data_IF_699895744118
#
_entry.id   IF_699895744118
#
_cell.length_a   1.000
_cell.length_b   1.000
_cell.length_c   1.000
_cell.angle_alpha   90.00
_cell.angle_beta   90.00
_cell.angle_gamma   90.00
#
_symmetry.space_group_name_H-M   'P 1'
#
loop_
_entity.id
_entity.type
_entity.pdbx_description
1 polymer ?
#
# COMPACT_ATOMS: atom_id res chain seq x y z
N UNK A 1 -4.67 -17.98 -8.73
CA UNK A 1 -6.27 -18.18 -8.36
C UNK A 1 -6.76 -16.78 -8.79
N UNK A 2 -7.09 -16.58 -9.71
CA UNK A 2 -7.73 -15.54 -10.07
C UNK A 2 -9.12 -15.78 -10.80
N UNK A 3 -9.55 -16.77 -11.36
CA UNK A 3 -10.28 -17.75 -12.28
C UNK A 3 -11.75 -17.41 -11.42
N UNK A 4 -12.14 -17.26 -10.07
CA UNK A 4 -12.93 -17.69 -9.60
C UNK A 4 -13.84 -16.18 -9.20
N UNK A 5 -13.27 -15.66 -9.21
CA UNK A 5 -14.10 -13.99 -8.72
C UNK A 5 -13.99 -13.04 -9.88
N UNK A 6 -14.21 -13.20 -11.14
CA UNK A 6 -13.95 -12.15 -12.18
C UNK A 6 -13.43 -10.73 -11.82
N UNK A 7 -12.31 -11.03 -10.87
CA UNK A 7 -11.25 -9.17 -10.59
C UNK A 7 -10.93 -8.83 -12.05
N UNK A 8 -11.51 -7.41 -11.79
CA UNK A 8 -10.75 -6.50 -12.61
C UNK A 8 -9.28 -6.60 -12.99
N UNK A 9 -8.69 -5.68 -13.42
CA UNK A 9 -7.15 -5.77 -13.80
C UNK A 9 -6.66 -5.26 -12.71
N UNK A 10 -6.97 -3.90 -12.53
CA UNK A 10 -6.79 -3.36 -11.27
C UNK A 10 -6.42 -3.86 -10.06
N UNK A 11 -7.71 -5.03 -9.86
CA UNK A 11 -7.96 -5.92 -8.50
C UNK A 11 -6.29 -7.00 -8.61
N UNK A 12 -6.48 -7.03 -10.10
CA UNK A 12 -5.53 -8.35 -10.16
C UNK A 12 -3.87 -8.39 -9.62
N UNK A 13 -3.55 -7.12 -10.08
CA UNK A 13 -2.40 -6.44 -10.24
C UNK A 13 -2.58 -5.87 -8.51
N UNK A 14 -3.00 -5.22 -7.84
CA UNK A 14 -3.25 -4.80 -6.40
C UNK A 14 -3.30 -5.90 -5.39
N UNK A 15 -4.06 -7.49 -6.18
CA UNK A 15 -3.83 -8.80 -5.22
C UNK A 15 -2.60 -9.42 -5.63
N UNK A 16 -1.46 -9.04 -6.57
CA UNK A 16 -0.23 -9.41 -7.28
C UNK A 16 0.57 -8.99 -6.13
N UNK A 17 0.85 -7.16 -6.37
CA UNK A 17 1.40 -6.61 -4.64
C UNK A 17 1.24 -6.80 -3.79
N UNK A 18 0.14 -7.09 -3.59
CA UNK A 18 -0.17 -7.60 -1.80
C UNK A 18 -0.21 -9.18 -1.72
N UNK A 19 0.30 -10.17 -2.23
CA UNK A 19 0.79 -11.69 -2.29
C UNK A 19 1.43 -11.69 -0.96
N UNK A 20 0.73 -13.24 -0.56
CA UNK A 20 1.60 -13.60 0.98
C UNK A 20 2.98 -14.05 0.46
N UNK A 21 3.83 -14.35 -0.40
CA UNK A 21 4.97 -14.46 -0.98
C UNK A 21 6.12 -13.58 -0.37
N UNK A 22 7.51 -14.37 0.58
CA UNK A 22 8.17 -13.58 1.01
C UNK A 22 9.03 -12.49 0.13
N UNK A 23 8.82 -12.35 -0.88
CA UNK A 23 9.45 -11.21 -1.42
C UNK A 23 8.28 -9.96 -1.34
N UNK A 24 8.72 -8.26 -1.60
CA UNK A 24 8.13 -6.74 -1.56
C UNK A 24 7.49 -7.24 -3.39
N UNK A 25 6.67 -6.31 -3.34
CA UNK A 25 6.16 -5.60 -5.18
C UNK A 25 7.17 -4.91 -5.57
N UNK A 26 7.28 -5.25 -7.04
CA UNK A 26 8.29 -4.95 -7.77
C UNK A 26 7.36 -3.02 -8.08
N UNK A 27 8.75 -2.62 -7.95
CA UNK A 27 8.42 -1.07 -8.19
C UNK A 27 7.48 -0.94 -9.97
N UNK A 28 7.69 -1.64 -10.98
CA UNK A 28 6.73 -1.81 -12.22
C UNK A 28 5.70 -2.10 -11.81
N UNK A 29 5.43 -2.73 -10.86
CA UNK A 29 3.76 -3.25 -10.43
C UNK A 29 3.67 -1.90 -9.15
N UNK A 30 3.74 -1.25 -8.98
CA UNK A 30 3.84 -0.42 -8.38
C UNK A 30 3.03 0.79 -9.09
N UNK A 31 3.92 1.16 -10.07
CA UNK A 31 3.83 2.18 -11.01
C UNK A 31 2.80 1.95 -11.47
N UNK A 32 2.42 0.93 -12.24
CA UNK A 32 1.14 0.64 -12.79
C UNK A 32 0.36 0.57 -12.45
N UNK A 33 0.25 0.44 -11.33
CA UNK A 33 -0.82 0.25 -9.57
C UNK A 33 -1.10 2.23 -9.63
N UNK A 34 0.15 2.85 -9.62
CA UNK A 34 -0.50 4.16 -9.42
C UNK A 34 -1.26 4.93 -10.56
N UNK A 35 -0.52 4.70 -11.32
CA UNK A 35 -0.95 4.96 -12.80
C UNK A 35 -2.80 4.94 -12.91
N UNK A 36 -3.06 3.52 -12.68
CA UNK A 36 -4.67 3.16 -12.56
C UNK A 36 -5.24 4.11 -11.30
N UNK A 37 -4.82 4.61 -10.48
CA UNK A 37 -5.45 5.10 -9.44
C UNK A 37 -5.81 6.95 -9.93
N UNK A 38 -5.66 7.33 -11.25
CA UNK A 38 -6.14 8.51 -12.10
C UNK A 38 -7.45 7.70 -12.96
N UNK A 39 -7.72 6.59 -13.14
CA UNK A 39 -9.18 6.24 -13.28
C UNK A 39 -9.98 6.12 -11.95
N UNK A 40 -11.44 6.51 -12.47
CA UNK A 40 -12.11 6.67 -11.37
C UNK A 40 -12.90 5.32 -10.71
N UNK A 41 -12.96 4.76 -11.93
CA UNK A 41 -13.86 2.51 -11.44
C UNK A 41 -12.57 2.22 -10.54
N UNK A 42 -11.08 2.44 -11.54
CA UNK A 42 -10.29 1.76 -10.92
C UNK A 42 -9.32 1.88 -9.55
N UNK A 43 -9.80 3.22 -9.54
CA UNK A 43 -9.21 3.93 -8.23
C UNK A 43 -10.55 3.44 -6.82
N UNK A 44 -11.92 3.18 -6.95
CA UNK A 44 -12.58 2.48 -6.27
C UNK A 44 -12.10 0.88 -5.57
N UNK A 45 -11.69 0.38 -6.73
CA UNK A 45 -11.27 -1.17 -6.64
C UNK A 45 -9.91 -1.34 -6.10
N UNK A 46 -9.06 -0.44 -6.23
CA UNK A 46 -7.43 -0.31 -5.48
C UNK A 46 -7.99 -0.49 -4.28
N UNK A 47 -8.27 0.84 -3.90
CA UNK A 47 -8.64 1.21 -2.48
C UNK A 47 -9.31 0.28 -1.92
N UNK A 48 -10.29 -0.15 -2.10
CA UNK A 48 -11.17 -1.42 -1.65
C UNK A 48 -10.28 -2.80 -1.35
N UNK A 49 -9.89 -2.93 -2.56
CA UNK A 49 -8.52 -4.12 -2.11
C UNK A 49 -7.26 -3.80 -1.05
N UNK A 50 -6.61 -2.65 -1.11
CA UNK A 50 -5.94 -2.01 0.20
C UNK A 50 -6.56 -2.84 1.44
N UNK A 51 -7.97 -1.67 1.33
CA UNK A 51 -8.49 -1.90 2.66
C UNK A 51 -8.74 -3.32 2.98
N UNK A 52 -9.17 -4.23 2.40
CA UNK A 52 -9.03 -5.30 2.51
C UNK A 52 -8.45 -6.12 3.26
N UNK A 53 -7.00 -6.33 2.44
CA UNK A 53 -5.52 -6.31 2.84
C UNK A 53 -5.22 -6.08 3.97
N UNK A 54 -5.08 -4.56 4.66
CA UNK A 54 -5.06 -4.29 5.49
C UNK A 54 -5.97 -4.24 6.90
N UNK A 55 -7.00 -5.40 6.59
CA UNK A 55 -7.94 -5.96 7.63
C UNK A 55 -7.47 -7.03 7.80
N UNK A 56 -6.40 -7.89 7.23
CA UNK A 56 -5.97 -9.54 7.39
C UNK A 56 -5.41 -9.38 8.89
N UNK A 57 -4.99 -10.85 9.62
CA UNK A 57 -4.21 -11.14 10.52
C UNK A 57 -3.21 -11.93 11.05
N UNK A 58 -2.21 -12.29 12.07
CA UNK A 58 -1.41 -13.14 12.21
C UNK A 58 -0.80 -13.47 10.76
N UNK A 59 -1.04 -14.83 10.73
CA UNK A 59 -0.18 -15.63 9.69
C UNK A 59 0.04 -14.87 8.60
N UNK A 60 -0.48 -14.04 7.93
CA UNK A 60 -0.95 -13.12 6.99
C UNK A 60 -0.82 -11.80 6.84
N UNK A 61 0.31 -11.76 8.15
CA UNK A 61 1.05 -10.11 8.36
C UNK A 61 2.05 -9.62 6.95
N UNK A 62 2.12 -10.70 5.82
CA UNK A 62 2.82 -9.77 4.55
C UNK A 62 1.67 -9.58 3.62
N UNK A 63 0.17 -9.68 3.83
CA UNK A 63 -0.52 -8.92 3.01
C UNK A 63 -0.56 -7.75 3.49
N UNK A 64 -0.91 -7.34 4.83
CA UNK A 64 -1.33 -6.19 5.69
C UNK A 64 0.35 -5.06 5.54
N UNK A 65 1.47 -6.25 5.29
CA UNK A 65 2.71 -4.83 5.58
C UNK A 65 3.12 -4.75 3.74
N UNK A 66 2.91 -5.29 2.85
CA UNK A 66 2.69 -5.34 1.33
C UNK A 66 1.48 -4.73 1.46
N UNK A 67 0.56 -4.50 1.64
CA UNK A 67 -0.57 -3.45 1.46
C UNK A 67 -0.30 -2.25 1.93
N UNK A 68 0.32 -2.17 2.97
CA UNK A 68 1.08 -0.51 3.99
C UNK A 68 2.12 -0.22 2.74
N UNK A 69 2.91 -0.64 2.28
CA UNK A 69 3.84 -0.62 1.44
C UNK A 69 3.43 0.00 0.07
N UNK A 70 2.38 -0.44 -0.61
CA UNK A 70 1.74 -0.33 -1.78
C UNK A 70 1.09 1.21 -1.84
N UNK A 71 0.36 1.18 0.14
CA UNK A 71 -0.53 2.66 0.43
C UNK A 71 1.00 3.77 0.36
N UNK A 72 1.92 3.36 1.10
CA UNK A 72 3.03 4.06 0.75
C UNK A 72 3.21 4.91 -0.91
N UNK A 73 3.80 3.95 -1.33
CA UNK A 73 4.03 4.28 -3.09
C UNK A 73 2.93 5.15 -3.47
N UNK A 74 1.72 4.69 -3.45
CA UNK A 74 0.66 5.25 -4.04
C UNK A 74 0.25 6.78 -3.39
N UNK A 75 0.65 7.23 -2.10
CA UNK A 75 0.50 8.15 -1.42
C UNK A 75 1.48 9.51 -2.27
N UNK A 76 2.39 8.64 -2.29
CA UNK A 76 3.26 9.44 -2.79
C UNK A 76 3.85 9.38 -4.72
N UNK A 77 2.89 8.69 -4.95
CA UNK A 77 3.29 8.85 -7.08
C UNK A 77 2.10 8.77 -7.66
N UNK A 78 0.73 8.57 -6.68
CA UNK A 78 -0.62 8.30 -7.63
C UNK A 78 -1.73 9.59 -7.11
N UNK A 79 -2.69 9.59 -7.73
CA UNK A 79 -3.45 10.29 -7.74
C UNK A 79 -3.67 11.04 -6.17
N UNK A 80 -3.73 12.04 -5.93
CA UNK A 80 -3.59 12.87 -4.70
C UNK A 80 -5.38 12.41 -4.25
N UNK A 81 -6.05 11.82 -4.33
CA UNK A 81 -7.49 11.19 -4.12
C UNK A 81 -6.82 10.36 -3.16
N UNK A 82 -5.79 9.44 -3.44
CA UNK A 82 -5.25 8.31 -2.43
C UNK A 82 -4.68 8.97 -1.36
N UNK A 83 -3.92 10.15 -1.08
CA UNK A 83 -3.39 10.71 0.56
C UNK A 83 -4.75 11.61 0.96
N UNK A 84 -6.02 11.95 0.15
CA UNK A 84 -7.05 12.16 0.97
C UNK A 84 -8.01 11.16 1.48
N UNK A 85 -8.00 9.76 0.89
CA UNK A 85 -8.85 8.90 1.37
C UNK A 85 -8.11 8.22 2.25
N UNK A 86 -7.08 8.33 2.43
CA UNK A 86 -5.92 7.84 3.62
C UNK A 86 -6.02 8.35 5.09
N UNK A 87 -6.28 10.17 4.56
CA UNK A 87 -6.60 10.65 5.84
C UNK A 87 -7.19 10.87 6.72
N UNK A 88 -8.84 10.58 5.62
CA UNK A 88 -10.28 10.75 6.14
C UNK A 88 -10.45 9.20 7.05
N UNK A 89 -9.52 8.37 6.51
CA UNK A 89 -9.58 7.19 7.15
C UNK A 89 -8.27 6.24 7.97
N UNK A 90 -7.30 7.55 8.27
CA UNK A 90 -6.54 7.56 9.28
C UNK A 90 -6.18 6.44 10.42
N UNK A 91 -7.49 6.55 10.91
CA UNK A 91 -7.43 5.35 12.37
C UNK A 91 -7.54 4.14 11.49
N UNK A 92 -8.08 3.96 10.75
CA UNK A 92 -7.47 1.97 9.95
C UNK A 92 -6.36 1.95 9.93
N UNK A 93 -5.21 2.82 9.58
CA UNK A 93 -3.84 2.57 9.37
C UNK A 93 -3.13 2.47 10.92
N UNK A 94 -3.95 3.68 11.93
CA UNK A 94 -2.76 3.71 13.18
C UNK A 94 -3.18 2.52 13.85
N UNK A 95 -4.33 1.66 14.02
CA UNK A 95 -4.42 0.98 14.64
C UNK A 95 -3.86 -0.14 14.03
N UNK A 96 -2.72 -0.61 13.04
CA UNK A 96 -1.76 -1.47 12.80
C UNK A 96 -0.72 -0.67 13.61
N UNK A 97 -0.02 0.11 13.80
CA UNK A 97 1.05 0.11 15.12
C UNK A 97 1.11 -0.73 16.34
N UNK A 98 -0.02 -1.60 16.54
CA UNK A 98 -0.10 -2.30 17.57
C UNK A 98 -0.44 -3.96 17.07
N UNK A 99 -0.01 -4.56 15.75
CA UNK A 99 -0.30 -5.26 15.30
C UNK A 99 0.67 -6.28 15.44
N UNK A 100 0.56 -7.34 16.34
CA UNK A 100 1.06 -8.27 16.93
C UNK A 100 0.98 -9.73 16.09
N UNK A 101 2.23 -10.57 15.81
CA UNK A 101 2.96 -11.85 15.52
C UNK A 101 3.94 -12.13 15.66
N UNK A 102 4.17 -13.10 16.29
CA UNK A 102 5.29 -13.86 16.43
C UNK A 102 5.20 -15.05 15.43
N UNK A 103 6.32 -15.58 14.91
CA UNK A 103 6.16 -17.11 13.95
C UNK A 103 6.60 -17.94 15.10
N UNK A 104 6.83 -19.31 13.85
CA UNK A 104 7.13 -20.24 14.27
C UNK A 104 8.21 -20.58 15.24
N UNK A 105 9.41 -19.49 14.41
CA UNK A 105 10.97 -19.63 14.82
C UNK A 105 10.94 -18.66 15.71
N UNK A 106 9.15 -17.81 16.41
CA UNK A 106 9.92 -17.32 17.52
C UNK A 106 10.09 -15.77 17.28
N UNK A 107 10.13 -15.70 16.25
CA UNK A 107 10.35 -14.20 15.55
C UNK A 107 9.27 -13.04 15.39
N UNK A 108 9.18 -11.88 16.14
CA UNK A 108 8.20 -10.95 15.71
C UNK A 108 8.41 -10.32 14.55
N UNK A 109 7.38 -10.79 13.46
CA UNK A 109 7.25 -10.24 12.00
C UNK A 109 6.36 -8.79 12.26
N UNK A 110 5.24 -8.59 13.63
CA UNK A 110 4.74 -7.97 13.81
C UNK A 110 5.04 -6.30 13.58
N UNK A 111 6.05 -6.38 14.19
CA UNK A 111 7.12 -5.35 14.40
C UNK A 111 7.73 -4.52 12.61
N UNK A 112 7.52 -5.37 11.68
CA UNK A 112 7.50 -4.59 10.06
C UNK A 112 6.01 -3.97 9.93
N UNK A 113 5.42 -4.45 10.45
CA UNK A 113 4.02 -3.68 10.32
C UNK A 113 3.37 -2.46 11.27
N UNK A 114 4.09 -2.85 12.22
CA UNK A 114 3.87 -1.53 13.17
C UNK A 114 4.99 -0.29 12.58
N UNK A 115 6.16 -0.65 12.34
CA UNK A 115 6.95 0.23 11.80
C UNK A 115 6.43 1.04 10.84
N UNK A 116 5.78 0.33 10.11
CA UNK A 116 5.48 0.66 8.58
C UNK A 116 4.11 1.47 8.38
N UNK A 117 3.13 1.21 9.41
CA UNK A 117 2.42 1.49 10.16
C UNK A 117 2.71 3.60 10.59
N UNK A 118 3.59 3.42 11.47
CA UNK A 118 3.99 4.30 12.16
C UNK A 118 4.92 5.29 11.31
N UNK A 119 5.29 5.31 10.02
CA UNK A 119 6.10 6.10 9.34
C UNK A 119 4.63 6.70 8.19
N UNK A 120 3.88 5.87 7.55
CA UNK A 120 2.75 6.36 7.19
C UNK A 120 1.72 7.11 7.75
N UNK A 121 1.42 6.79 9.04
CA UNK A 121 0.60 8.09 9.79
C UNK A 121 1.13 9.25 9.94
N UNK A 122 2.61 9.15 10.32
CA UNK A 122 3.55 10.23 10.97
C UNK A 122 3.62 11.15 9.14
N UNK A 123 4.11 10.47 8.38
CA UNK A 123 3.81 11.51 7.07
C UNK A 123 2.44 11.73 6.91
N UNK A 124 1.19 10.96 6.39
CA UNK A 124 -0.29 11.70 6.70
C UNK A 124 -0.39 12.84 7.24
N UNK A 125 0.25 13.15 8.56
CA UNK A 125 0.01 13.91 9.50
C UNK A 125 0.22 15.53 9.23
N UNK A 126 1.76 15.44 8.54
CA UNK A 126 2.10 16.05 8.26
C UNK A 126 2.09 16.70 6.17
N UNK A 127 1.51 17.19 6.13
CA UNK A 127 1.16 18.13 4.93
C UNK A 127 2.36 18.24 4.08
N UNK A 128 2.84 19.41 4.62
CA UNK A 128 4.15 19.95 3.81
C UNK A 128 5.17 19.01 3.25
N UNK A 129 5.52 18.15 4.18
CA UNK A 129 6.58 16.63 4.40
C UNK A 129 5.81 15.86 2.91
N UNK A 130 4.51 15.76 3.52
CA UNK A 130 3.77 14.95 2.18
C UNK A 130 4.37 15.41 0.69
N UNK A 131 3.98 16.92 0.64
CA UNK A 131 3.99 17.42 -0.96
C UNK A 131 5.43 17.39 -1.12
N UNK A 132 6.32 17.18 -0.51
CA UNK A 132 7.96 17.70 -1.11
C UNK A 132 8.55 16.28 -1.02
N UNK A 133 7.70 14.90 -0.47
CA UNK A 133 8.07 13.25 -0.24
C UNK A 133 7.20 13.21 -1.98
N UNK A 134 5.64 13.51 -2.55
CA UNK A 134 5.16 13.66 -3.62
C UNK A 134 6.53 13.91 -4.44
N UNK A 135 6.71 15.62 -4.43
CA UNK A 135 7.50 16.23 -5.51
C UNK A 135 8.76 15.25 -6.09
N UNK A 136 9.32 14.91 -4.77
CA UNK A 136 10.36 14.15 -5.10
C UNK A 136 10.01 13.01 -5.91
N UNK A 137 9.22 12.30 -5.23
CA UNK A 137 8.46 10.31 -5.88
C UNK A 137 8.59 10.85 -7.35
N UNK A 138 7.30 11.82 -7.71
CA UNK A 138 6.98 12.15 -8.52
C UNK A 138 8.47 12.17 -9.99
N UNK A 139 9.16 13.01 -9.87
CA UNK A 139 10.28 13.17 -10.78
C UNK A 139 11.25 11.75 -10.40
N UNK A 140 11.82 11.29 -9.77
CA UNK A 140 12.13 9.67 -9.86
C UNK A 140 11.70 8.93 -10.52
N UNK A 141 10.28 8.83 -10.46
CA UNK A 141 9.09 7.87 -11.16
C UNK A 141 9.05 8.32 -12.88
N UNK A 142 9.19 9.54 -13.10
CA UNK A 142 9.67 10.06 -14.45
C UNK A 142 10.82 9.61 -15.42
N UNK A 143 12.37 9.85 -14.47
CA UNK A 143 13.68 9.56 -14.96
C UNK A 143 13.66 7.96 -14.91
N UNK A 144 13.09 7.19 -13.83
CA UNK A 144 12.73 5.84 -14.43
C UNK A 144 11.97 5.14 -15.51
N UNK A 145 10.83 6.15 -16.24
CA UNK A 145 10.26 5.74 -16.90
C UNK A 145 10.98 6.11 -18.75
N UNK A 146 12.02 6.85 -17.96
CA UNK A 146 12.80 6.99 -19.51
C UNK A 146 14.18 6.10 -19.73
N UNK A 147 14.33 4.99 -18.86
CA UNK A 147 15.24 4.17 -18.97
C UNK A 147 14.96 3.03 -19.37
#
# INVERSE_FOLDING_TARGET
KNIVNNYSEAEIKVREATSNDPWGPSSSLMTEIADLTYNVVAFSEIMSMIWKRLNDHGKNWRHVYKALTLLDYLIKTGSERVAQQCKENIFAIQTLKDFQYIDRDGKDQGINVREKSKQLVSLLKDDERLKTERAQALKTKERMAQV
#
